data_IF_004655849286
#
_entry.id   IF_004655849286
#
_cell.length_a   1.000
_cell.length_b   1.000
_cell.length_c   1.000
_cell.angle_alpha   90.00
_cell.angle_beta   90.00
_cell.angle_gamma   90.00
#
_symmetry.space_group_name_H-M   'P 1'
#
loop_
_entity.id
_entity.type
_entity.pdbx_description
1 polymer ?
#
# COMPACT_ATOMS: atom_id res chain seq x y z
N UNK A 1 -19.83 -6.09 -21.55
CA UNK A 1 -20.82 -7.12 -20.36
C UNK A 1 -20.84 -6.32 -19.44
N UNK A 2 -22.18 -5.95 -19.19
CA UNK A 2 -22.12 -4.82 -18.02
C UNK A 2 -22.15 -5.87 -16.59
N UNK A 3 -20.83 -5.66 -15.89
CA UNK A 3 -20.80 -6.38 -14.21
C UNK A 3 -22.19 -5.85 -13.93
N UNK A 4 -22.70 -7.78 -13.30
CA UNK A 4 -23.60 -7.57 -12.72
C UNK A 4 -23.30 -7.43 -11.00
N UNK A 5 -24.37 -6.18 -11.12
CA UNK A 5 -24.16 -5.44 -9.66
C UNK A 5 -24.14 -6.47 -8.36
N UNK A 6 -23.24 -6.57 -7.10
CA UNK A 6 -23.30 -7.09 -6.22
C UNK A 6 -24.42 -6.85 -5.15
N UNK A 7 -23.94 -7.68 -4.10
CA UNK A 7 -24.84 -7.25 -2.62
C UNK A 7 -23.59 -6.07 -1.97
N UNK A 8 -22.71 -6.23 -2.27
CA UNK A 8 -21.36 -5.27 -1.83
C UNK A 8 -21.39 -3.60 -2.54
N UNK A 9 -21.69 -3.79 -4.15
CA UNK A 9 -21.85 -2.84 -4.71
C UNK A 9 -23.29 -1.74 -3.95
N UNK A 10 -24.33 -2.76 -3.83
CA UNK A 10 -25.94 -2.24 -2.96
C UNK A 10 -25.42 -1.60 -1.88
N UNK A 11 -24.59 -2.41 -0.70
CA UNK A 11 -24.02 -1.95 0.36
C UNK A 11 -23.80 -1.12 0.59
N UNK A 12 -22.47 -0.81 -0.38
CA UNK A 12 -21.66 0.77 -0.71
C UNK A 12 -22.90 1.93 -1.16
N UNK A 13 -24.17 1.50 -1.68
CA UNK A 13 -24.73 2.65 -2.33
C UNK A 13 -26.01 2.95 -1.48
N UNK A 14 -26.17 1.61 -0.53
CA UNK A 14 -27.11 2.16 0.74
C UNK A 14 -26.00 3.40 2.15
N UNK A 15 -24.90 3.28 1.95
CA UNK A 15 -24.51 3.88 2.81
C UNK A 15 -24.03 5.56 2.25
N UNK A 16 -23.93 5.23 1.17
CA UNK A 16 -24.19 7.09 0.54
C UNK A 16 -25.51 7.40 0.64
N UNK A 17 -26.34 5.98 0.71
CA UNK A 17 -28.00 6.97 0.59
C UNK A 17 -27.99 7.43 2.36
N UNK A 18 -27.82 7.01 3.22
CA UNK A 18 -27.73 6.86 4.59
C UNK A 18 -26.45 7.51 5.64
N UNK A 19 -26.51 8.44 5.32
CA UNK A 19 -25.01 9.08 5.93
C UNK A 19 -25.37 10.11 7.22
N UNK A 20 -24.04 10.11 7.93
CA UNK A 20 -23.83 10.88 9.02
C UNK A 20 -24.23 12.85 8.76
N UNK A 21 -24.84 13.09 9.23
CA UNK A 21 -25.03 13.13 10.74
C UNK A 21 -26.50 12.86 11.21
N UNK A 22 -27.25 12.61 9.93
CA UNK A 22 -28.99 12.29 9.88
C UNK A 22 -28.97 10.56 9.97
N UNK A 23 -28.23 9.85 10.03
CA UNK A 23 -28.42 8.55 9.82
C UNK A 23 -27.56 7.72 10.25
N UNK A 24 -27.38 6.27 11.06
CA UNK A 24 -26.77 5.74 11.20
C UNK A 24 -27.43 3.90 10.44
N UNK A 25 -26.38 3.99 9.68
CA UNK A 25 -26.39 2.32 8.99
C UNK A 25 -25.74 1.56 10.07
N UNK A 26 -26.22 0.04 9.38
CA UNK A 26 -25.77 -0.97 10.09
C UNK A 26 -25.86 -2.46 9.16
N UNK A 27 -25.02 -2.84 9.11
CA UNK A 27 -25.55 -4.22 8.05
C UNK A 27 -24.97 -5.44 9.00
N UNK A 28 -25.61 -6.61 8.53
CA UNK A 28 -26.19 -7.73 9.26
C UNK A 28 -26.71 -7.69 10.53
N UNK A 29 -27.70 -7.31 10.68
CA UNK A 29 -28.40 -7.05 11.96
C UNK A 29 -29.12 -7.80 12.13
N UNK A 30 -29.12 -8.49 13.25
CA UNK A 30 -29.91 -9.78 14.03
C UNK A 30 -30.91 -9.08 14.77
N UNK A 31 -31.95 -9.91 15.14
CA UNK A 31 -33.05 -9.58 15.93
C UNK A 31 -32.38 -9.79 17.44
N UNK A 32 -31.69 -10.21 17.47
CA UNK A 32 -31.29 -10.74 18.84
C UNK A 32 -29.42 -10.78 19.50
N UNK A 33 -28.88 -11.09 20.26
CA UNK A 33 -27.48 -11.50 19.87
C UNK A 33 -27.28 -12.73 21.03
N UNK A 34 -25.96 -13.42 20.19
CA UNK A 34 -25.73 -14.69 21.22
C UNK A 34 -26.43 -15.66 20.54
N UNK A 35 -27.00 -16.58 21.29
CA UNK A 35 -27.34 -17.87 20.50
C UNK A 35 -28.73 -17.18 20.30
N UNK A 36 -29.39 -16.78 20.54
CA UNK A 36 -30.73 -16.31 20.72
C UNK A 36 -30.70 -15.56 18.93
N UNK A 37 -29.45 -15.32 18.08
CA UNK A 37 -29.71 -14.65 16.69
C UNK A 37 -30.61 -15.62 15.80
N UNK A 38 -31.21 -15.51 15.73
CA UNK A 38 -32.21 -16.37 14.70
C UNK A 38 -32.25 -16.12 13.30
N UNK A 39 -32.09 -14.47 13.19
CA UNK A 39 -32.41 -14.03 11.77
C UNK A 39 -31.92 -12.84 11.28
N UNK A 40 -31.57 -12.08 10.44
CA UNK A 40 -30.95 -11.02 9.98
C UNK A 40 -31.45 -10.10 8.91
N UNK A 41 -31.70 -8.75 9.30
CA UNK A 41 -31.94 -7.90 7.87
C UNK A 41 -30.67 -8.11 7.37
N UNK A 42 -30.48 -7.31 6.42
CA UNK A 42 -29.21 -7.59 5.06
C UNK A 42 -28.27 -5.70 5.76
N UNK A 43 -29.03 -4.70 5.88
CA UNK A 43 -29.00 -3.40 6.37
C UNK A 43 -29.81 -3.07 7.47
N UNK A 44 -29.73 -1.97 8.38
CA UNK A 44 -30.84 -1.38 9.28
C UNK A 44 -30.29 0.15 9.43
N UNK A 45 -31.38 0.94 8.63
CA UNK A 45 -30.76 2.64 8.67
C UNK A 45 -31.75 3.31 9.91
N UNK A 46 -31.41 3.76 10.86
CA UNK A 46 -31.92 4.63 11.92
C UNK A 46 -31.59 6.13 11.58
N UNK A 47 -32.57 7.02 11.55
CA UNK A 47 -32.96 8.32 11.65
C UNK A 47 -32.29 8.79 13.13
N UNK A 48 -31.03 9.74 13.64
CA UNK A 48 -31.01 10.05 14.76
C UNK A 48 -31.73 11.50 15.12
N UNK A 49 -32.21 12.35 13.89
CA UNK A 49 -32.85 13.56 14.65
C UNK A 49 -34.31 13.32 15.32
N UNK A 50 -34.87 13.72 16.00
CA UNK A 50 -35.71 13.55 16.37
C UNK A 50 -36.93 13.67 15.83
N UNK A 51 -36.84 14.96 14.88
CA UNK A 51 -37.78 15.48 14.30
C UNK A 51 -38.59 14.94 13.27
N UNK A 52 -37.68 13.40 12.63
CA UNK A 52 -38.46 12.54 11.76
C UNK A 52 -38.70 11.52 12.74
N UNK A 53 -38.86 11.52 13.64
CA UNK A 53 -39.39 10.28 14.59
C UNK A 53 -38.30 9.53 15.28
N UNK A 54 -37.41 9.10 14.82
CA UNK A 54 -35.86 7.93 14.69
C UNK A 54 -36.66 7.05 13.94
N UNK A 55 -36.82 7.43 12.79
CA UNK A 55 -37.15 5.99 12.04
C UNK A 55 -36.28 5.20 11.72
N UNK A 56 -37.25 4.03 11.90
CA UNK A 56 -35.84 2.84 11.64
C UNK A 56 -36.00 2.29 10.36
N UNK A 57 -35.26 2.10 9.65
CA UNK A 57 -35.76 1.24 8.00
C UNK A 57 -34.69 -0.12 8.02
N UNK A 58 -35.16 -1.24 7.40
CA UNK A 58 -34.87 -2.72 7.22
C UNK A 58 -34.77 -2.23 5.90
N UNK A 59 -33.51 -3.40 5.54
CA UNK A 59 -33.31 -3.71 4.11
C UNK A 59 -33.38 -4.91 4.26
N UNK A 60 -33.42 -5.31 2.93
CA UNK A 60 -33.71 -6.77 2.37
C UNK A 60 -32.59 -6.47 1.02
N UNK A 61 -31.61 -7.39 0.50
CA UNK A 61 -31.08 -6.82 -0.30
C UNK A 61 -31.02 -8.47 -1.31
N UNK A 62 -31.22 -8.32 -2.27
CA UNK A 62 -31.47 -9.19 -3.23
C UNK A 62 -30.48 -8.87 -5.07
N UNK A 63 -29.75 -9.99 -5.02
CA UNK A 63 -28.90 -8.96 -6.48
C UNK A 63 -29.41 -10.81 -7.51
N UNK A 64 -30.00 -11.55 -7.39
CA UNK A 64 -30.62 -12.20 -8.61
C UNK A 64 -31.85 -12.84 -8.17
N UNK A 65 -32.43 -13.24 -9.07
CA UNK A 65 -34.39 -13.63 -9.20
C UNK A 65 -34.45 -14.67 -8.08
N UNK A 66 -33.91 -15.51 -8.70
CA UNK A 66 -33.63 -16.73 -8.03
C UNK A 66 -33.84 -16.69 -6.05
N UNK A 67 -32.88 -15.72 -5.79
CA UNK A 67 -33.04 -15.82 -4.47
C UNK A 67 -34.26 -14.82 -4.12
N UNK A 68 -34.70 -14.31 -4.95
CA UNK A 68 -36.53 -13.34 -4.48
C UNK A 68 -37.42 -14.43 -4.51
N UNK A 69 -37.14 -15.16 -5.29
CA UNK A 69 -38.23 -16.12 -5.66
C UNK A 69 -38.01 -17.11 -4.34
N UNK A 70 -37.00 -17.21 -4.06
CA UNK A 70 -37.00 -18.28 -2.78
C UNK A 70 -37.62 -17.50 -1.36
N UNK A 71 -37.19 -15.97 -1.01
CA UNK A 71 -37.26 -15.33 -0.16
C UNK A 71 -39.09 -15.28 0.10
N UNK A 72 -39.90 -15.20 -1.00
CA UNK A 72 -41.48 -14.86 -1.20
C UNK A 72 -41.72 -16.04 -0.94
N UNK A 73 -41.12 -17.40 -1.07
CA UNK A 73 -42.03 -18.45 -0.50
C UNK A 73 -42.31 -17.92 1.30
N UNK A 74 -41.02 -17.32 1.78
CA UNK A 74 -41.54 -16.94 2.89
C UNK A 74 -41.69 -16.20 4.04
N UNK A 75 -42.22 -15.23 3.26
CA UNK A 75 -42.17 -13.82 3.56
C UNK A 75 -41.75 -13.49 5.05
N UNK A 76 -42.87 -14.61 5.88
CA UNK A 76 -42.82 -13.89 7.11
C UNK A 76 -41.09 -13.89 7.89
N UNK A 77 -40.15 -14.79 7.60
CA UNK A 77 -39.00 -14.37 7.52
C UNK A 77 -38.61 -13.48 8.24
N UNK A 78 -38.76 -12.05 7.13
CA UNK A 78 -38.70 -10.81 7.23
C UNK A 78 -38.92 -10.11 8.77
N UNK A 79 -40.47 -10.54 9.02
CA UNK A 79 -40.70 -9.81 10.30
C UNK A 79 -39.89 -10.34 11.45
N UNK A 80 -38.86 -10.87 11.76
CA UNK A 80 -38.03 -11.64 12.81
C UNK A 80 -37.29 -9.99 13.14
N UNK A 81 -36.61 -9.24 12.13
CA UNK A 81 -36.29 -7.97 12.35
C UNK A 81 -37.22 -7.06 11.73
N UNK A 82 -38.19 -7.27 10.98
CA UNK A 82 -39.02 -5.60 10.53
C UNK A 82 -40.23 -5.54 11.37
N UNK A 83 -40.28 -6.40 12.62
CA UNK A 83 -40.83 -6.15 13.54
C UNK A 83 -40.51 -4.72 14.06
N UNK A 84 -39.11 -4.48 14.34
CA UNK A 84 -38.96 -3.42 15.10
C UNK A 84 -38.13 -2.32 14.22
N UNK A 85 -39.09 -2.16 12.71
CA UNK A 85 -38.53 -1.50 12.03
C UNK A 85 -40.15 -0.48 11.08
N UNK A 86 -39.94 0.42 11.14
CA UNK A 86 -41.20 1.83 10.60
C UNK A 86 -41.09 1.41 9.04
N UNK A 87 -40.02 1.11 8.34
CA UNK A 87 -39.86 1.01 7.14
C UNK A 87 -39.49 -0.29 6.89
N UNK A 88 -39.70 -1.38 5.72
CA UNK A 88 -39.18 -2.75 5.05
C UNK A 88 -39.18 -2.29 3.43
N UNK A 89 -37.88 -2.64 3.29
CA UNK A 89 -37.37 -2.29 1.61
C UNK A 89 -36.51 -3.34 1.02
N UNK A 90 -37.28 -4.13 -0.06
CA UNK A 90 -36.53 -4.41 -0.65
C UNK A 90 -35.67 -3.72 -1.53
N UNK A 91 -34.11 -4.54 -1.46
CA UNK A 91 -33.07 -3.47 -2.24
C UNK A 91 -32.52 -4.26 -3.36
N UNK A 92 -32.56 -3.74 -4.49
CA UNK A 92 -31.99 -5.00 -6.05
C UNK A 92 -31.63 -4.16 -7.12
N UNK A 93 -30.49 -4.88 -7.83
CA UNK A 93 -30.26 -4.05 -9.16
C UNK A 93 -31.60 -3.58 -9.78
N UNK A 94 -31.60 -2.83 -11.07
CA UNK A 94 -32.85 -2.34 -11.81
C UNK A 94 -33.37 -3.35 -12.23
N UNK A 95 -34.94 -3.34 -12.40
CA UNK A 95 -35.58 -4.33 -13.09
C UNK A 95 -34.92 -5.55 -13.00
N UNK A 96 -34.78 -6.29 -11.55
CA UNK A 96 -34.74 -7.23 -10.80
C UNK A 96 -36.69 -7.91 -10.68
N UNK A 97 -37.03 -7.04 -10.33
CA UNK A 97 -38.26 -7.43 -9.54
C UNK A 97 -39.37 -6.62 -9.65
N UNK A 98 -40.07 -6.43 -9.94
CA UNK A 98 -41.30 -5.52 -10.57
C UNK A 98 -42.41 -5.04 -9.16
N UNK A 99 -42.72 -3.97 -9.39
CA UNK A 99 -43.52 -3.47 -7.73
C UNK A 99 -44.38 -3.98 -7.21
N UNK A 100 -45.14 -5.04 -8.46
CA UNK A 100 -46.52 -5.56 -7.97
C UNK A 100 -46.06 -6.87 -7.30
N UNK A 101 -45.29 -7.62 -7.71
CA UNK A 101 -44.99 -8.88 -6.89
C UNK A 101 -44.34 -8.51 -5.35
N UNK A 102 -44.16 -7.30 -5.19
CA UNK A 102 -43.91 -6.95 -3.36
C UNK A 102 -44.99 -7.20 -2.52
N UNK A 103 -45.38 -7.76 -1.37
CA UNK A 103 -45.76 -7.53 0.03
C UNK A 103 -46.54 -5.91 0.00
N UNK A 104 -47.23 -5.56 0.40
CA UNK A 104 -48.36 -4.53 0.28
C UNK A 104 -47.36 -2.98 1.61
N UNK A 105 -47.00 -4.30 2.52
CA UNK A 105 -46.30 -3.57 3.22
C UNK A 105 -44.32 -3.52 2.96
N UNK A 106 -43.92 -3.75 1.96
CA UNK A 106 -42.84 -3.91 1.74
C UNK A 106 -42.86 -2.69 0.21
N UNK A 107 -41.31 -1.35 0.45
CA UNK A 107 -41.24 -0.69 -0.58
C UNK A 107 -39.77 -1.52 -1.72
N UNK A 108 -39.53 -0.72 -2.15
CA UNK A 108 -38.68 -0.74 -3.62
C UNK A 108 -37.88 -0.46 -3.83
N UNK A 109 -36.55 -0.18 -3.59
CA UNK A 109 -35.49 0.91 -4.02
C UNK A 109 -34.29 0.13 -5.24
N UNK A 110 -34.10 0.73 -5.84
CA UNK A 110 -33.04 -0.05 -7.28
C UNK A 110 -31.86 0.67 -7.23
N UNK A 111 -31.01 0.03 -6.82
CA UNK A 111 -29.52 0.62 -7.28
C UNK A 111 -28.72 0.95 -8.75
N UNK A 112 -29.69 2.15 -9.23
CA UNK A 112 -28.98 2.56 -10.80
C UNK A 112 -27.56 2.98 -10.75
N UNK A 113 -27.11 3.57 -12.09
CA UNK A 113 -25.62 4.01 -11.95
C UNK A 113 -25.42 5.83 -11.52
N UNK A 114 -27.24 6.21 -10.99
CA UNK A 114 -26.86 7.42 -10.51
C UNK A 114 -27.22 7.22 -9.24
N UNK A 115 -27.22 6.23 -8.44
CA UNK A 115 -27.59 5.71 -7.28
C UNK A 115 -28.74 5.42 -6.77
N UNK A 116 -29.48 5.29 -5.44
CA UNK A 116 -30.64 4.51 -4.81
C UNK A 116 -32.23 5.14 -5.54
N UNK A 117 -32.87 4.63 -6.12
CA UNK A 117 -34.22 5.68 -6.63
C UNK A 117 -35.28 4.22 -6.47
N UNK A 118 -36.47 5.09 -5.72
CA UNK A 118 -37.43 4.36 -5.19
C UNK A 118 -38.49 4.02 -6.16
N UNK A 119 -38.87 2.77 -6.18
CA UNK A 119 -39.70 2.28 -7.32
C UNK A 119 -41.42 2.09 -6.87
N UNK A 120 -40.99 1.82 -5.30
CA UNK A 120 -42.67 1.29 -4.57
C UNK A 120 -42.28 2.22 -3.23
N UNK A 121 -42.62 3.34 -2.43
CA UNK A 121 -42.77 3.43 -1.25
C UNK A 121 -43.16 2.59 -0.56
N UNK A 122 -42.00 2.07 0.98
CA UNK A 122 -42.48 1.51 1.80
C UNK A 122 -43.60 2.17 2.59
N UNK A 123 -44.71 1.26 2.86
CA UNK A 123 -45.84 2.22 3.89
C UNK A 123 -45.03 1.81 5.02
N UNK A 124 -45.40 3.25 5.76
CA UNK A 124 -45.04 3.09 7.60
C UNK A 124 -45.91 1.99 7.95
N UNK A 125 -45.48 1.12 9.24
CA UNK A 125 -45.53 0.23 9.85
C UNK A 125 -45.74 0.42 11.10
N UNK A 126 -46.68 -0.41 11.72
CA UNK A 126 -46.39 0.01 13.29
C UNK A 126 -45.29 -0.70 14.01
N UNK A 127 -44.41 -0.48 14.12
CA UNK A 127 -43.16 -1.26 15.04
C UNK A 127 -43.47 -1.55 16.41
N UNK A 128 -43.15 -2.46 16.49
CA UNK A 128 -42.46 -2.98 18.45
C UNK A 128 -41.66 -1.87 18.94
N UNK A 129 -41.86 -1.59 20.14
CA UNK A 129 -40.84 -1.30 20.83
C UNK A 129 -39.19 -2.22 20.82
N UNK A 130 -37.67 -1.47 20.39
CA UNK A 130 -36.77 -2.25 20.24
C UNK A 130 -36.43 -2.61 21.70
N UNK A 131 -36.30 -4.34 21.01
CA UNK A 131 -35.82 -4.75 22.14
C UNK A 131 -34.28 -4.68 22.52
N UNK A 132 -33.84 -4.90 23.88
CA UNK A 132 -32.66 -4.59 24.26
C UNK A 132 -31.06 -5.67 23.09
N UNK A 133 -32.07 -6.77 23.07
CA UNK A 133 -31.19 -7.82 22.06
C UNK A 133 -30.86 -7.12 21.07
N UNK A 134 -32.19 -6.55 20.26
CA UNK A 134 -31.94 -5.74 19.10
C UNK A 134 -30.77 -4.44 19.04
N UNK A 135 -30.87 -3.78 20.00
CA UNK A 135 -30.56 -2.55 20.09
C UNK A 135 -28.63 -2.87 19.94
N UNK A 136 -28.56 -4.00 21.06
CA UNK A 136 -27.10 -4.61 21.18
C UNK A 136 -26.81 -5.11 20.04
N UNK A 137 -27.52 -5.89 19.07
CA UNK A 137 -27.14 -5.90 18.10
C UNK A 137 -26.59 -4.98 17.19
N UNK A 138 -27.28 -3.91 17.02
CA UNK A 138 -26.95 -2.82 15.81
C UNK A 138 -25.66 -2.29 16.81
N UNK A 139 -25.47 -2.02 17.67
CA UNK A 139 -24.41 -1.58 18.61
C UNK A 139 -23.09 -1.90 18.28
N UNK A 140 -23.07 -3.48 18.34
CA UNK A 140 -22.12 -4.43 18.34
C UNK A 140 -21.77 -4.32 16.33
N UNK A 141 -22.52 -4.10 15.98
CA UNK A 141 -22.42 -3.57 14.09
C UNK A 141 -22.03 -2.39 14.09
N UNK A 142 -21.99 -1.58 14.55
CA UNK A 142 -21.71 -0.12 15.08
C UNK A 142 -20.43 -0.13 15.03
N UNK A 143 -19.73 -0.77 16.00
CA UNK A 143 -18.20 -0.80 17.19
C UNK A 143 -17.93 -1.81 16.06
N UNK A 144 -18.15 -3.05 15.80
CA UNK A 144 -17.18 -3.84 14.63
C UNK A 144 -17.11 -2.88 13.53
N UNK A 145 -17.75 -1.86 12.80
CA UNK A 145 -17.43 -1.15 11.68
C UNK A 145 -16.13 -0.19 12.08
N UNK A 146 -16.78 0.18 13.14
CA UNK A 146 -15.68 1.43 13.40
C UNK A 146 -14.43 0.81 13.56
N UNK A 147 -14.49 -0.17 14.65
CA UNK A 147 -13.08 -1.06 14.45
C UNK A 147 -12.53 -1.44 13.33
N UNK A 148 -13.05 -1.86 12.38
CA UNK A 148 -12.42 -2.30 10.75
C UNK A 148 -11.91 -0.96 10.23
N UNK A 149 -12.53 0.20 10.31
CA UNK A 149 -12.38 1.17 9.97
C UNK A 149 -10.68 1.31 10.54
N UNK A 150 -10.59 1.47 12.00
CA UNK A 150 -9.76 1.92 12.81
C UNK A 150 -8.43 1.04 12.28
N UNK A 151 -8.79 -0.20 12.23
CA UNK A 151 -7.46 -1.05 11.55
C UNK A 151 -7.08 -1.21 10.42
N UNK A 152 -7.88 -1.19 9.44
CA UNK A 152 -7.58 -0.32 7.84
C UNK A 152 -6.76 0.83 8.03
N UNK A 153 -6.84 2.02 9.07
CA UNK A 153 -6.07 3.20 8.97
C UNK A 153 -4.67 2.45 9.41
N UNK A 154 -4.92 1.94 10.34
CA UNK A 154 -3.61 1.34 10.96
C UNK A 154 -2.22 0.37 9.75
N UNK A 155 -3.27 -0.20 9.60
CA UNK A 155 -2.29 -1.39 8.45
C UNK A 155 -1.96 -0.26 7.17
N UNK A 156 -2.96 0.49 6.17
CA UNK A 156 -2.19 1.42 5.79
C UNK A 156 -1.41 2.35 6.05
N UNK A 157 -1.10 3.24 7.09
CA UNK A 157 -0.79 3.97 7.69
C UNK A 157 1.06 3.10 7.88
N UNK A 158 0.86 1.73 8.34
CA UNK A 158 2.21 0.78 8.46
C UNK A 158 2.85 0.24 6.97
N UNK A 159 2.05 0.01 6.41
CA UNK A 159 2.69 -0.21 4.93
C UNK A 159 2.69 1.16 4.46
N UNK A 160 2.65 1.78 4.07
CA UNK A 160 3.31 3.25 4.21
C UNK A 160 4.84 3.82 4.49
N UNK A 161 4.32 3.56 5.94
CA UNK A 161 5.85 3.65 6.60
C UNK A 161 6.54 2.47 6.45
N UNK A 162 6.70 0.92 5.99
CA UNK A 162 7.45 -0.07 5.73
C UNK A 162 7.93 0.73 4.16
N UNK A 163 6.65 1.03 3.07
CA UNK A 163 7.17 1.26 1.87
C UNK A 163 8.26 2.66 1.66
N UNK A 164 8.14 3.78 3.00
CA UNK A 164 8.82 4.63 3.04
C UNK A 164 10.78 3.96 3.70
N UNK A 165 9.94 3.16 4.47
CA UNK A 165 12.04 3.03 4.82
C UNK A 165 12.37 1.60 3.49
N UNK A 166 11.56 1.12 3.52
CA UNK A 166 12.32 0.35 2.17
C UNK A 166 13.03 0.70 0.99
N UNK A 167 12.38 1.97 0.29
CA UNK A 167 13.00 2.98 -0.50
C UNK A 167 14.09 3.61 0.19
N UNK A 168 13.99 4.48 1.08
CA UNK A 168 15.15 4.67 1.81
C UNK A 168 16.37 3.72 1.95
N UNK A 169 16.11 2.51 2.33
CA UNK A 169 17.05 1.17 2.05
C UNK A 169 17.90 1.56 0.86
N UNK A 170 16.54 0.96 0.06
CA UNK A 170 17.43 0.62 -1.11
C UNK A 170 18.18 1.72 -1.55
N UNK A 171 17.81 3.37 -2.21
CA UNK A 171 18.58 4.32 -1.76
C UNK A 171 19.99 4.23 -1.38
N UNK A 172 19.85 4.12 -0.25
CA UNK A 172 21.09 4.02 0.67
C UNK A 172 22.26 2.89 0.42
N UNK A 173 21.58 1.37 -0.07
CA UNK A 173 22.09 0.30 -0.61
C UNK A 173 23.00 0.77 -2.02
N UNK A 174 22.19 1.39 -2.26
CA UNK A 174 22.65 2.05 -4.20
C UNK A 174 24.01 2.94 -3.97
N UNK A 175 23.48 3.80 -3.10
CA UNK A 175 25.27 4.89 -2.98
C UNK A 175 26.03 4.01 -2.67
N UNK A 176 25.91 3.17 -1.19
CA UNK A 176 27.18 2.41 -0.46
C UNK A 176 27.98 1.39 -2.15
N UNK A 177 27.15 1.18 -2.49
CA UNK A 177 27.06 0.20 -3.39
C UNK A 177 28.54 0.99 -4.63
N UNK A 178 27.61 1.97 -5.09
CA UNK A 178 28.01 3.15 -5.97
C UNK A 178 29.89 3.83 -5.37
N UNK A 179 29.44 4.07 -4.32
CA UNK A 179 30.88 4.23 -3.51
C UNK A 179 32.18 3.29 -3.13
N UNK A 180 31.35 2.24 -3.15
CA UNK A 180 32.52 1.00 -2.85
C UNK A 180 33.11 0.48 -4.44
N UNK A 181 32.46 0.60 -5.45
CA UNK A 181 32.79 0.30 -6.33
C UNK A 181 33.82 1.62 -7.48
N UNK A 182 33.51 2.82 -6.76
CA UNK A 182 34.74 4.10 -6.87
C UNK A 182 35.30 4.05 -6.54
N UNK A 183 35.54 3.03 -4.83
CA UNK A 183 36.64 3.24 -4.37
C UNK A 183 37.12 1.88 -4.61
N UNK A 184 37.08 0.85 -5.48
CA UNK A 184 37.60 -0.12 -5.91
C UNK A 184 38.39 0.34 -6.99
N UNK A 185 37.32 0.96 -8.22
CA UNK A 185 38.06 1.57 -9.29
C UNK A 185 39.17 2.28 -8.68
N UNK A 186 39.40 3.12 -7.95
CA UNK A 186 40.48 3.73 -7.74
C UNK A 186 41.49 2.87 -6.96
N UNK A 187 41.24 2.04 -6.21
CA UNK A 187 42.44 1.11 -5.68
C UNK A 187 43.28 0.41 -6.91
N UNK A 188 42.14 -0.07 -7.75
CA UNK A 188 43.10 -0.52 -9.14
C UNK A 188 43.79 -0.03 -10.04
N UNK A 189 43.13 1.58 -10.13
CA UNK A 189 43.96 2.49 -10.90
C UNK A 189 45.37 3.37 -9.88
N UNK A 190 44.63 3.27 -9.18
CA UNK A 190 46.26 3.14 -8.15
C UNK A 190 47.28 2.02 -8.06
N UNK A 191 47.04 0.94 -7.58
CA UNK A 191 47.67 0.12 -8.05
C UNK A 191 48.46 -0.19 -9.54
N UNK A 192 47.97 -0.09 -10.19
CA UNK A 192 47.97 -0.42 -11.73
C UNK A 192 49.19 1.01 -11.64
N UNK A 193 48.99 1.71 -11.58
CA UNK A 193 49.92 3.34 -11.79
C UNK A 193 51.45 3.14 -10.98
N UNK A 194 50.97 2.79 -9.67
CA UNK A 194 52.55 2.60 -8.66
C UNK A 194 52.90 1.57 -9.07
N UNK A 195 53.09 0.27 -9.76
CA UNK A 195 53.74 -0.45 -10.22
C UNK A 195 55.09 -1.13 -9.41
N UNK A 196 54.76 -0.58 -8.42
CA UNK A 196 55.23 -1.52 -7.11
C UNK A 196 54.73 -1.97 -6.36
N UNK A 197 54.04 -3.02 -5.95
CA UNK A 197 52.82 -3.32 -4.83
C UNK A 197 53.78 -3.20 -3.35
N UNK A 198 53.32 -2.47 -2.33
CA UNK A 198 53.59 -2.64 -1.39
C UNK A 198 54.17 -4.20 -0.57
N UNK A 199 54.76 -4.63 0.03
CA UNK A 199 54.40 -5.98 0.85
C UNK A 199 53.90 -6.04 1.21
N UNK A 200 52.31 -7.06 1.37
CA UNK A 200 51.45 -7.51 1.61
C UNK A 200 51.80 -6.73 3.42
N UNK A 201 51.01 -6.45 3.86
CA UNK A 201 50.11 -6.14 5.46
C UNK A 201 51.01 -4.00 5.70
N UNK A 202 51.78 -3.75 4.56
CA UNK A 202 51.80 -2.23 4.52
C UNK A 202 51.01 -1.59 5.01
N UNK A 203 51.17 -0.90 6.34
CA UNK A 203 49.89 -0.24 6.96
C UNK A 203 49.71 1.95 6.00
N UNK A 204 48.53 1.94 5.71
CA UNK A 204 48.17 3.07 5.38
C UNK A 204 49.46 4.15 5.83
N UNK A 205 49.68 4.25 7.03
CA UNK A 205 50.53 5.07 7.76
C UNK A 205 51.77 4.98 7.37
N UNK A 206 52.73 3.57 7.20
CA UNK A 206 53.80 3.15 7.02
C UNK A 206 53.83 3.67 4.84
N UNK A 207 52.97 3.31 4.35
CA UNK A 207 52.33 3.99 2.92
C UNK A 207 52.72 5.56 2.79
N UNK A 208 52.12 6.19 3.26
CA UNK A 208 52.06 7.88 3.57
C UNK A 208 53.33 8.23 3.38
N UNK A 209 53.89 7.42 4.83
CA UNK A 209 55.81 7.98 5.37
C UNK A 209 56.46 7.86 4.18
N UNK A 210 56.63 6.47 3.45
CA UNK A 210 57.29 6.25 2.41
C UNK A 210 57.31 7.18 1.15
N UNK A 211 55.71 7.88 0.98
CA UNK A 211 55.10 8.73 -0.20
C UNK A 211 55.83 9.92 0.00
N UNK A 212 55.54 10.62 1.39
CA UNK A 212 56.10 12.02 1.90
C UNK A 212 57.93 11.91 1.56
N UNK A 213 58.55 10.75 2.03
CA UNK A 213 60.03 11.17 2.02
C UNK A 213 60.54 10.82 0.20
N UNK A 214 59.50 9.80 -0.74
CA UNK A 214 59.63 10.26 -1.97
C UNK A 214 59.30 11.50 -2.71
N UNK A 215 58.41 12.46 -1.82
CA UNK A 215 58.06 14.06 -2.68
C UNK A 215 59.27 14.46 -1.86
N UNK A 216 60.12 14.31 -0.90
CA UNK A 216 61.04 14.88 -0.23
C UNK A 216 62.00 14.57 -0.69
N UNK A 217 62.51 13.77 -1.51
CA UNK A 217 63.77 13.28 -2.24
C UNK A 217 63.51 14.30 -3.68
N UNK A 218 62.07 13.43 -4.21
CA UNK A 218 61.77 13.85 -5.66
C UNK A 218 61.46 15.72 -6.01
N UNK A 219 61.94 16.76 -5.18
CA UNK A 219 61.78 17.68 -5.44
C UNK A 219 62.29 19.28 -6.26
N UNK A 220 63.22 18.11 -7.09
CA UNK A 220 62.95 18.76 -8.63
C UNK A 220 62.79 17.62 -9.72
N UNK A 221 62.18 17.15 -10.83
CA UNK A 221 62.73 16.59 -11.80
C UNK A 221 63.70 17.14 -12.62
N UNK A 222 64.33 18.56 -12.12
CA UNK A 222 65.64 18.37 -12.53
C UNK A 222 66.93 17.79 -11.84
N UNK A 223 67.31 17.36 -10.76
CA UNK A 223 67.61 16.02 -10.06
C UNK A 223 67.96 15.11 -10.53
N UNK A 224 66.94 14.43 -10.87
CA UNK A 224 66.82 13.55 -12.07
C UNK A 224 67.37 13.25 -13.18
N UNK A 225 66.93 14.21 -13.88
CA UNK A 225 67.17 14.76 -15.35
C UNK A 225 69.12 15.10 -14.80
N UNK A 226 69.63 15.11 -13.53
CA UNK A 226 70.42 15.78 -13.49
C UNK A 226 71.33 14.66 -13.85
N UNK A 227 70.79 13.62 -12.80
CA UNK A 227 71.68 12.46 -12.34
C UNK A 227 71.58 11.54 -14.10
N UNK A 228 70.42 11.33 -14.52
CA UNK A 228 70.10 10.78 -16.14
C UNK A 228 71.51 11.35 -16.98
N UNK A 229 71.70 13.05 -16.96
CA UNK A 229 72.50 13.59 -18.06
C UNK A 229 73.80 13.29 -17.71
N UNK A 230 74.17 13.30 -16.32
CA UNK A 230 75.52 12.39 -15.89
C UNK A 230 75.70 11.01 -16.35
N UNK A 231 74.89 10.43 -15.91
CA UNK A 231 75.38 9.22 -16.71
C UNK A 231 75.24 8.69 -17.88
N UNK A 232 74.95 9.89 -19.43
CA UNK A 232 74.73 9.70 -20.65
C UNK A 232 76.32 9.93 -21.01
N UNK A 233 76.68 11.42 -20.15
CA UNK A 233 78.12 11.86 -20.39
C UNK A 233 79.16 10.98 -20.02
N UNK A 234 78.81 9.94 -19.11
CA UNK A 234 79.69 8.96 -18.28
C UNK A 234 79.91 7.87 -19.65
N UNK A 235 78.60 7.26 -20.12
CA UNK A 235 78.45 6.41 -20.97
C UNK A 235 79.06 6.73 -22.34
N UNK A 236 79.08 8.38 -22.93
CA UNK A 236 80.04 8.81 -23.94
C UNK A 236 81.34 8.79 -24.01
N UNK A 237 81.49 9.59 -22.41
CA UNK A 237 83.12 8.96 -22.42
C UNK A 237 83.81 7.95 -22.08
N UNK A 238 83.09 6.80 -21.90
CA UNK A 238 83.46 5.81 -22.23
C UNK A 238 83.85 4.80 -23.20
N UNK A 239 82.67 5.23 -24.28
CA UNK A 239 82.48 4.51 -25.64
C UNK A 239 83.80 5.61 -26.33
N UNK A 240 83.88 7.04 -26.21
CA UNK A 240 84.83 7.77 -26.42
C UNK A 240 86.05 7.37 -25.97
N UNK A 241 86.51 6.96 -25.18
CA UNK A 241 87.70 6.07 -24.66
C UNK A 241 87.91 4.58 -24.92
N UNK A 242 86.88 3.87 -25.41
CA UNK A 242 87.13 2.89 -26.04
C UNK A 242 86.60 2.53 -27.77
N UNK A 243 86.95 3.31 -28.93
CA UNK A 243 85.99 3.01 -29.65
C UNK A 243 85.81 1.98 -30.36
N UNK A 244 86.16 0.69 -30.10
CA UNK A 244 85.69 -0.37 -30.17
C UNK A 244 84.45 -0.63 -29.82
N UNK A 245 83.97 -0.05 -28.80
CA UNK A 245 82.37 -0.18 -28.20
C UNK A 245 81.56 0.00 -28.69
N UNK A 246 81.67 1.44 -29.61
CA UNK A 246 80.95 2.38 -30.72
C UNK A 246 80.40 1.68 -31.88
N UNK A 247 81.15 0.34 -32.56
CA UNK A 247 80.87 -0.28 -33.85
C UNK A 247 79.84 -1.81 -33.13
N UNK A 248 79.50 -2.27 -31.85
CA UNK A 248 78.30 -3.15 -31.36
C UNK A 248 77.27 -2.14 -31.35
N UNK A 249 77.02 -0.55 -31.17
CA UNK A 249 75.87 0.05 -30.41
C UNK A 249 74.76 0.51 -32.29
N UNK A 250 76.03 -0.14 -33.04
CA UNK A 250 75.40 0.70 -34.12
C UNK A 250 74.84 -0.60 -35.62
N UNK A 251 75.50 -1.84 -34.66
CA UNK A 251 74.53 -3.22 -35.13
C UNK A 251 73.46 -3.80 -34.77
N UNK A 252 73.03 -2.80 -34.17
CA UNK A 252 71.62 -3.71 -33.50
C UNK A 252 70.28 -2.32 -33.83
#
# INVERSE_FOLDING_TARGET
>A
MSDKATSSDIKAALAVRYQPPEWCLFFEVSNDTGMNSRRYADAVAMSIWPSRGYAIHGHEIKVSRSDFIAEMRDPAKADAVGEFCDFWWLVTPPKLVAAEELPTTWGLMEMTGAGMRIKKQAPKREASAPTRGFLASMIRRGQDMEQAHIRRAIEKGEAERQARVNREVERRTKELREQVEKQAKWQDEFDAAFGVYPPPYTSPAEMAARIKLAQQIGGSWGALAQARNSALRLAEAIAAADPSAAAEMAAE
#
